data_IF_413723385903
#
_entry.id   IF_413723385903
#
_cell.length_a   1.000
_cell.length_b   1.000
_cell.length_c   1.000
_cell.angle_alpha   90.00
_cell.angle_beta   90.00
_cell.angle_gamma   90.00
#
_symmetry.space_group_name_H-M   'P 1'
#
loop_
_entity.id
_entity.type
_entity.pdbx_description
1 polymer ?
#
# COMPACT_ATOMS: atom_id res chain seq x y z
N UNK A 1 11.12 -3.37 6.98
CA UNK A 1 12.17 -3.84 5.91
C UNK A 1 10.65 -5.13 5.61
N UNK A 2 11.27 -5.79 6.21
CA UNK A 2 10.75 -7.91 5.76
C UNK A 2 9.26 -7.27 4.85
N UNK A 3 8.89 -6.62 4.08
CA UNK A 3 7.84 -6.42 3.74
C UNK A 3 8.41 -5.69 2.20
N UNK A 4 9.65 -5.74 1.91
CA UNK A 4 9.96 -5.22 0.97
C UNK A 4 9.97 -4.04 0.91
N UNK A 5 10.04 -3.11 1.86
CA UNK A 5 9.71 -1.72 1.35
C UNK A 5 11.35 -1.27 1.48
N UNK A 6 12.26 -1.35 0.62
CA UNK A 6 13.70 -1.03 0.31
C UNK A 6 13.83 0.46 0.00
N UNK A 7 14.23 1.18 0.26
CA UNK A 7 14.62 2.94 -0.29
C UNK A 7 15.60 2.52 -1.40
N UNK A 8 15.05 3.08 -2.63
CA UNK A 8 15.57 3.43 -3.67
C UNK A 8 15.74 4.56 -4.13
N UNK A 9 16.81 5.36 -4.73
CA UNK A 9 17.12 6.64 -5.50
C UNK A 9 16.36 6.56 -7.22
N UNK A 10 15.07 6.71 -6.35
CA UNK A 10 13.57 6.47 -7.47
C UNK A 10 12.24 7.54 -6.49
N UNK A 11 11.27 7.78 -7.82
CA UNK A 11 10.06 8.46 -7.35
C UNK A 11 9.07 8.10 -7.95
N UNK A 12 7.78 8.36 -7.84
CA UNK A 12 6.84 8.01 -8.60
C UNK A 12 6.20 9.35 -9.64
N UNK A 13 6.93 9.05 -10.80
CA UNK A 13 6.87 10.19 -12.01
C UNK A 13 5.44 9.97 -12.85
N UNK A 14 4.67 11.29 -12.44
CA UNK A 14 3.28 10.94 -13.17
C UNK A 14 3.83 11.13 -14.57
N UNK A 15 2.89 10.55 -15.68
CA UNK A 15 3.61 10.61 -17.18
C UNK A 15 2.15 10.88 -17.62
N UNK A 16 3.07 11.74 -19.09
CA UNK A 16 2.60 11.95 -20.05
C UNK A 16 3.47 11.92 -21.53
N UNK A 17 2.44 11.58 -22.71
CA UNK A 17 2.73 10.96 -23.96
C UNK A 17 3.25 11.69 -24.97
N UNK A 18 4.03 12.05 -25.24
CA UNK A 18 4.79 13.15 -26.36
C UNK A 18 3.97 14.47 -26.69
N UNK A 19 4.07 14.80 -25.66
CA UNK A 19 3.69 16.23 -25.53
C UNK A 19 4.02 17.48 -26.57
N UNK A 20 5.04 17.26 -26.97
CA UNK A 20 5.64 18.09 -27.94
C UNK A 20 5.07 17.17 -29.02
N UNK A 21 4.36 16.74 -29.87
CA UNK A 21 3.84 15.75 -30.76
C UNK A 21 2.61 16.65 -30.45
N UNK A 22 1.48 16.16 -29.40
CA UNK A 22 0.44 16.87 -29.01
C UNK A 22 0.49 18.25 -29.68
N UNK A 23 1.56 19.23 -29.39
CA UNK A 23 1.66 20.72 -29.34
C UNK A 23 1.47 20.99 -30.91
N UNK A 24 2.36 19.99 -31.47
CA UNK A 24 2.39 20.45 -33.23
C UNK A 24 0.90 19.94 -33.94
N UNK A 25 0.18 18.79 -33.38
CA UNK A 25 -1.10 18.49 -33.83
C UNK A 25 -1.69 19.84 -33.66
N UNK A 26 -1.79 20.17 -32.43
CA UNK A 26 -2.99 21.43 -31.90
C UNK A 26 -2.98 22.65 -32.72
N UNK A 27 -1.51 22.77 -33.13
CA UNK A 27 -1.23 23.99 -34.25
C UNK A 27 -1.28 23.11 -35.41
N UNK A 28 -2.11 22.30 -36.25
CA UNK A 28 -1.60 22.02 -37.47
C UNK A 28 -0.62 21.91 -38.25
N UNK A 29 0.60 21.40 -37.32
CA UNK A 29 1.84 20.61 -38.10
C UNK A 29 1.64 19.16 -37.80
N UNK A 30 2.79 18.80 -38.54
CA UNK A 30 2.66 16.99 -38.55
C UNK A 30 3.37 16.56 -36.95
N UNK A 31 2.58 16.07 -36.64
CA UNK A 31 3.45 15.81 -35.23
C UNK A 31 4.18 14.35 -35.32
N UNK A 32 4.48 14.14 -36.52
CA UNK A 32 5.94 12.89 -37.14
C UNK A 32 6.88 13.35 -37.17
N UNK A 33 6.75 14.87 -37.17
CA UNK A 33 7.94 15.63 -37.24
C UNK A 33 9.06 15.62 -35.92
N UNK A 34 8.29 15.16 -34.63
CA UNK A 34 8.74 15.54 -33.30
C UNK A 34 9.92 15.53 -33.02
N UNK A 35 10.58 16.02 -32.80
CA UNK A 35 11.98 16.39 -32.83
C UNK A 35 12.68 15.75 -31.17
N UNK A 36 11.64 15.80 -30.45
CA UNK A 36 12.37 15.88 -28.88
C UNK A 36 12.21 14.13 -29.17
N UNK A 37 11.75 13.31 -29.38
CA UNK A 37 11.75 11.74 -29.33
C UNK A 37 12.06 11.09 -30.52
N UNK A 38 12.84 10.22 -30.62
CA UNK A 38 13.06 8.85 -31.30
C UNK A 38 13.03 7.46 -31.09
N UNK A 39 12.78 6.52 -32.19
CA UNK A 39 12.42 5.09 -31.66
C UNK A 39 13.88 4.60 -31.20
N UNK A 40 14.31 3.77 -30.22
CA UNK A 40 15.78 3.55 -29.89
C UNK A 40 15.63 1.81 -30.10
N UNK A 41 16.31 1.62 -30.09
CA UNK A 41 16.53 0.12 -29.97
C UNK A 41 16.68 -0.48 -28.50
N UNK A 42 16.18 -1.24 -27.82
CA UNK A 42 16.04 -2.08 -26.20
C UNK A 42 15.96 -1.06 -25.43
N UNK A 43 15.85 0.75 -25.88
CA UNK A 43 14.86 1.30 -24.84
C UNK A 43 14.09 2.48 -25.30
N UNK A 44 13.52 3.06 -24.68
CA UNK A 44 12.26 3.90 -24.84
C UNK A 44 13.22 5.41 -24.38
N UNK A 45 13.05 6.16 -25.66
CA UNK A 45 13.38 7.46 -25.09
C UNK A 45 12.58 8.63 -23.90
N UNK A 46 12.80 9.31 -23.00
CA UNK A 46 11.95 9.65 -22.16
C UNK A 46 12.63 11.35 -21.50
N UNK A 47 11.65 11.95 -21.08
CA UNK A 47 12.23 13.34 -21.02
C UNK A 47 11.45 13.37 -19.35
N UNK A 48 12.46 13.60 -18.52
CA UNK A 48 12.21 13.82 -16.71
C UNK A 48 13.74 14.42 -16.26
N UNK A 49 13.36 15.98 -15.28
CA UNK A 49 14.17 16.70 -14.63
C UNK A 49 14.50 16.08 -13.78
N UNK A 50 13.85 14.88 -13.51
CA UNK A 50 14.51 13.93 -11.77
C UNK A 50 15.65 13.40 -12.04
N UNK A 51 16.43 13.20 -13.35
CA UNK A 51 17.52 12.57 -13.45
C UNK A 51 18.39 13.32 -14.58
N UNK A 52 19.61 12.96 -15.08
CA UNK A 52 20.43 13.92 -15.72
C UNK A 52 20.19 13.62 -17.30
N UNK A 53 20.35 14.02 -18.20
CA UNK A 53 20.56 13.96 -19.61
C UNK A 53 21.85 12.85 -20.04
N UNK A 54 20.79 12.02 -20.76
CA UNK A 54 21.86 10.55 -21.34
C UNK A 54 21.39 9.53 -20.12
N UNK A 55 21.23 9.72 -18.86
CA UNK A 55 20.78 8.59 -18.09
C UNK A 55 19.76 7.44 -18.44
N UNK A 56 19.86 6.33 -18.50
CA UNK A 56 19.28 4.96 -18.61
C UNK A 56 18.70 5.01 -17.22
N UNK A 57 16.74 4.67 -17.21
CA UNK A 57 16.72 4.61 -16.14
C UNK A 57 15.69 3.26 -16.35
N UNK A 58 15.33 2.81 -15.12
CA UNK A 58 13.97 1.48 -15.06
C UNK A 58 13.05 2.18 -14.41
N UNK A 59 11.82 1.74 -15.07
CA UNK A 59 10.49 2.27 -14.59
C UNK A 59 9.34 0.68 -14.43
N UNK A 60 8.86 0.79 -13.59
CA UNK A 60 7.89 -0.17 -13.29
C UNK A 60 6.43 0.56 -12.93
N UNK A 61 5.69 0.44 -13.08
CA UNK A 61 3.95 0.64 -13.36
C UNK A 61 3.31 -0.63 -12.50
N UNK A 62 2.32 -0.44 -11.46
CA UNK A 62 1.85 -0.72 -10.38
C UNK A 62 0.34 -1.50 -11.02
N UNK A 63 0.18 -2.66 -11.57
CA UNK A 63 0.88 -4.12 -10.45
C UNK A 63 1.95 -3.98 -11.45
N UNK A 64 3.24 -4.39 -10.79
CA UNK A 64 3.73 -5.13 -11.49
C UNK A 64 3.64 -6.91 -11.50
N UNK A 65 3.68 -7.66 -12.08
CA UNK A 65 3.47 -8.51 -12.60
C UNK A 65 4.65 -9.86 -12.95
N UNK A 66 5.29 -9.35 -14.00
CA UNK A 66 6.19 -10.01 -14.60
C UNK A 66 7.08 -8.88 -15.07
N UNK A 67 9.08 -9.51 -15.43
CA UNK A 67 9.64 -8.89 -15.93
C UNK A 67 9.17 -8.34 -17.14
N UNK A 68 8.41 -8.79 -17.92
CA UNK A 68 7.72 -8.26 -19.24
C UNK A 68 7.27 -7.15 -19.00
N UNK A 69 6.65 -6.40 -18.31
CA UNK A 69 6.54 -5.17 -17.48
C UNK A 69 6.99 -4.26 -16.79
N UNK A 70 8.61 -4.51 -17.38
CA UNK A 70 9.59 -3.65 -16.81
C UNK A 70 10.08 -2.83 -18.22
N UNK A 71 10.16 -1.68 -17.94
CA UNK A 71 10.45 -0.61 -18.96
C UNK A 71 12.46 0.33 -18.99
N UNK A 72 13.06 -0.67 -19.84
CA UNK A 72 14.52 0.25 -19.92
C UNK A 72 14.25 1.61 -20.89
N UNK A 73 14.32 3.26 -20.08
CA UNK A 73 14.13 4.13 -20.56
C UNK A 73 15.40 4.58 -20.70
N UNK A 74 15.66 5.81 -21.78
CA UNK A 74 17.11 6.34 -21.55
C UNK A 74 16.22 7.82 -21.63
N UNK A 75 16.67 8.59 -20.89
CA UNK A 75 16.61 10.26 -20.52
C UNK A 75 17.12 11.22 -21.33
N UNK A 76 16.44 11.86 -22.13
CA UNK A 76 16.86 12.51 -23.29
C UNK A 76 16.63 14.18 -23.39
N UNK A 77 17.30 15.17 -23.63
CA UNK A 77 17.00 16.79 -23.25
C UNK A 77 17.03 16.80 -24.75
N UNK A 78 16.18 18.15 -24.99
CA UNK A 78 16.05 18.82 -26.38
C UNK A 78 15.82 20.51 -25.84
N UNK A 79 15.86 21.44 -26.74
CA UNK A 79 15.89 22.53 -26.83
C UNK A 79 14.00 23.17 -26.62
N UNK A 80 13.48 21.72 -27.49
CA UNK A 80 11.89 22.25 -27.51
C UNK A 80 10.80 21.69 -26.27
N UNK A 81 11.74 20.73 -25.22
CA UNK A 81 11.24 20.31 -24.19
C UNK A 81 11.78 21.34 -22.90
N UNK A 82 12.74 21.81 -22.69
CA UNK A 82 13.42 23.17 -22.05
C UNK A 82 12.23 24.13 -22.19
N UNK A 83 11.83 24.91 -23.44
CA UNK A 83 11.30 25.81 -24.13
C UNK A 83 9.59 26.02 -23.60
N UNK A 84 9.32 24.65 -24.32
CA UNK A 84 8.33 24.77 -24.43
C UNK A 84 7.31 24.18 -22.52
N UNK A 85 8.11 23.29 -22.09
CA UNK A 85 7.20 22.38 -20.78
C UNK A 85 8.36 22.49 -19.55
N UNK A 86 7.65 23.31 -18.71
CA UNK A 86 8.65 23.74 -17.68
C UNK A 86 8.14 22.18 -16.43
N UNK A 87 8.42 21.25 -16.62
CA UNK A 87 8.00 20.03 -15.86
C UNK A 87 8.42 20.40 -14.49
N UNK A 88 8.26 19.73 -13.75
CA UNK A 88 8.73 19.52 -11.99
C UNK A 88 9.55 17.93 -12.03
N UNK A 89 10.14 17.98 -11.18
CA UNK A 89 10.97 16.73 -10.90
C UNK A 89 9.99 15.42 -10.73
N UNK A 90 8.81 15.69 -10.90
CA UNK A 90 7.80 14.69 -10.79
C UNK A 90 7.15 14.15 -11.39
N UNK A 91 7.48 14.92 -13.13
CA UNK A 91 6.87 14.79 -14.46
C UNK A 91 7.59 13.88 -15.21
N UNK A 92 7.22 12.76 -16.17
CA UNK A 92 8.12 12.20 -16.83
C UNK A 92 6.98 12.33 -18.57
N UNK A 93 7.92 12.88 -19.30
CA UNK A 93 7.20 12.84 -20.74
C UNK A 93 8.11 11.06 -21.24
N UNK A 94 6.98 10.30 -21.74
CA UNK A 94 7.84 9.31 -22.69
C UNK A 94 7.23 9.40 -24.43
N UNK A 95 7.93 8.36 -25.13
CA UNK A 95 7.83 8.32 -26.70
C UNK A 95 6.91 7.25 -26.41
N UNK A 96 5.80 7.91 -27.17
CA UNK A 96 4.43 6.33 -27.42
C UNK A 96 4.74 6.17 -28.48
N UNK A 97 5.07 6.99 -29.54
CA UNK A 97 4.98 6.79 -31.12
C UNK A 97 6.49 5.55 -31.31
N UNK A 98 6.03 4.30 -32.07
CA UNK A 98 6.73 3.61 -32.45
C UNK A 98 7.25 2.65 -31.67
N UNK A 99 6.77 2.93 -30.18
CA UNK A 99 7.09 2.62 -29.11
C UNK A 99 6.45 1.08 -28.56
N UNK A 100 6.69 0.71 -27.47
CA UNK A 100 5.44 -0.33 -26.89
C UNK A 100 5.36 0.12 -25.64
N UNK A 101 5.63 1.35 -24.89
CA UNK A 101 5.64 1.73 -23.48
C UNK A 101 4.12 1.86 -23.04
N UNK A 102 2.89 1.96 -23.90
CA UNK A 102 1.78 1.61 -22.99
C UNK A 102 1.33 0.25 -22.62
N UNK A 103 1.75 -1.30 -23.68
CA UNK A 103 1.74 -2.46 -23.76
C UNK A 103 2.33 -2.93 -22.35
N UNK A 104 3.88 -2.22 -22.49
CA UNK A 104 4.78 -2.55 -21.73
C UNK A 104 4.65 -2.31 -20.28
N UNK A 105 4.09 -1.05 -19.95
CA UNK A 105 4.00 -0.95 -19.01
C UNK A 105 2.64 -0.88 -18.45
N UNK A 106 1.63 -2.30 -18.96
CA UNK A 106 0.61 -3.01 -18.22
C UNK A 106 -0.72 -2.19 -18.58
N UNK A 107 -0.95 -1.54 -20.13
CA UNK A 107 -1.80 -0.91 -20.30
C UNK A 107 -1.81 0.46 -19.50
N UNK A 108 -0.47 1.34 -19.90
CA UNK A 108 -0.60 2.87 -19.60
C UNK A 108 -1.18 3.70 -20.69
N UNK A 109 -2.11 4.46 -19.69
CA UNK A 109 -2.25 5.50 -20.51
C UNK A 109 -2.16 7.28 -19.78
N UNK A 110 -2.36 8.11 -19.67
CA UNK A 110 -2.10 9.21 -19.27
C UNK A 110 -2.87 10.17 -18.37
N UNK A 111 -3.96 9.20 -18.13
CA UNK A 111 -5.54 10.01 -17.38
C UNK A 111 -4.37 10.94 -15.89
N UNK A 112 -3.31 10.33 -15.96
CA UNK A 112 -2.96 10.76 -13.97
C UNK A 112 -2.08 9.25 -13.86
N UNK A 113 -1.68 8.52 -14.82
CA UNK A 113 -0.31 7.64 -14.14
C UNK A 113 0.70 7.88 -13.98
N UNK A 114 1.26 6.80 -13.25
CA UNK A 114 2.91 7.41 -12.43
C UNK A 114 3.18 6.50 -12.89
N UNK A 115 4.65 6.18 -13.25
CA UNK A 115 5.66 5.22 -12.77
C UNK A 115 7.04 5.36 -11.89
N UNK A 116 6.82 4.51 -11.05
CA UNK A 116 8.07 3.96 -10.18
C UNK A 116 9.51 4.20 -11.30
N UNK A 117 10.20 5.77 -11.36
CA UNK A 117 11.60 5.42 -11.94
C UNK A 117 12.63 5.52 -10.99
N UNK A 118 13.79 5.41 -11.33
CA UNK A 118 15.09 5.01 -10.89
C UNK A 118 16.34 4.70 -11.60
N UNK A 119 17.23 5.36 -11.20
CA UNK A 119 18.48 5.34 -12.07
C UNK A 119 19.96 4.42 -11.06
N UNK A 120 18.70 3.53 -10.26
CA UNK A 120 19.59 2.71 -9.55
C UNK A 120 20.40 1.81 -10.58
N UNK A 121 21.34 1.63 -10.82
CA UNK A 121 22.61 0.52 -11.67
C UNK A 121 21.81 -0.59 -12.06
N UNK A 122 21.91 -1.52 -10.56
CA UNK A 122 21.58 -2.69 -10.88
C UNK A 122 20.21 -2.92 -11.57
N UNK A 123 19.12 -1.85 -11.06
CA UNK A 123 17.81 -1.89 -11.80
C UNK A 123 18.16 -1.77 -13.21
N UNK A 124 18.40 -0.67 -13.63
CA UNK A 124 18.82 -0.27 -14.75
C UNK A 124 19.60 -1.01 -15.73
N UNK A 125 20.89 -2.18 -15.29
CA UNK A 125 20.83 -3.22 -15.94
C UNK A 125 19.79 -4.27 -16.27
N UNK A 126 18.68 -4.94 -15.15
CA UNK A 126 18.10 -5.65 -15.00
C UNK A 126 16.72 -5.48 -15.86
N UNK A 127 16.54 -3.78 -16.71
CA UNK A 127 15.81 -3.62 -16.95
C UNK A 127 15.78 -3.76 -18.66
N UNK A 128 17.18 -3.52 -18.95
CA UNK A 128 17.54 -3.49 -20.13
C UNK A 128 17.56 -5.28 -20.74
N UNK A 129 17.71 -6.22 -19.56
CA UNK A 129 17.91 -7.44 -20.05
C UNK A 129 16.22 -7.91 -20.21
N UNK A 130 15.65 -6.97 -18.90
CA UNK A 130 14.19 -7.49 -19.40
C UNK A 130 13.42 -7.05 -20.44
N UNK A 131 14.10 -5.80 -21.35
CA UNK A 131 13.45 -5.46 -22.22
C UNK A 131 13.77 -5.92 -23.64
N UNK A 132 14.98 -6.25 -23.84
CA UNK A 132 15.70 -7.33 -24.75
C UNK A 132 14.89 -8.34 -24.83
N UNK A 133 15.01 -9.79 -23.42
CA UNK A 133 14.72 -10.67 -23.28
C UNK A 133 13.54 -11.44 -22.90
N UNK A 134 12.70 -10.78 -22.75
CA UNK A 134 11.05 -10.56 -22.52
C UNK A 134 9.95 -9.81 -23.42
N UNK A 135 9.34 -10.55 -24.20
CA UNK A 135 8.53 -9.66 -25.05
C UNK A 135 7.32 -9.18 -24.64
N UNK A 136 6.83 -8.02 -24.96
CA UNK A 136 5.74 -7.24 -24.28
C UNK A 136 4.75 -8.19 -24.42
N UNK A 137 3.85 -7.86 -23.38
CA UNK A 137 2.82 -8.41 -23.12
C UNK A 137 1.56 -7.98 -23.83
N UNK A 138 0.76 -8.11 -24.13
CA UNK A 138 -0.23 -7.12 -25.53
C UNK A 138 -1.54 -7.89 -24.81
N UNK A 139 -2.60 -6.95 -24.68
CA UNK A 139 -3.94 -7.26 -24.52
C UNK A 139 -4.65 -7.36 -25.98
N UNK A 140 -4.28 -8.17 -26.85
CA UNK A 140 -5.24 -8.48 -27.59
C UNK A 140 -6.68 -8.66 -27.80
N UNK A 141 -7.69 -8.75 -26.64
CA UNK A 141 -8.87 -9.06 -26.39
C UNK A 141 -9.94 -8.14 -26.85
N UNK A 142 -10.76 -8.41 -27.63
CA UNK A 142 -12.32 -7.73 -28.36
C UNK A 142 -12.88 -7.33 -27.18
N UNK A 143 -13.08 -5.95 -27.52
CA UNK A 143 -14.24 -5.05 -26.86
C UNK A 143 -15.09 -6.03 -26.90
N UNK A 144 -16.52 -6.26 -25.54
CA UNK A 144 -17.68 -6.61 -25.67
C UNK A 144 -18.46 -5.30 -26.16
N UNK A 145 -19.66 -5.67 -27.23
CA UNK A 145 -20.30 -4.70 -27.92
C UNK A 145 -21.82 -3.98 -26.83
N UNK A 146 -21.55 -4.78 -25.36
CA UNK A 146 -22.27 -4.26 -24.26
C UNK A 146 -22.49 -2.76 -23.89
N UNK A 147 -23.37 -2.12 -24.40
CA UNK A 147 -24.22 -0.60 -23.98
C UNK A 147 -25.02 -0.89 -22.89
N UNK A 148 -24.57 0.33 -21.65
CA UNK A 148 -25.66 0.43 -21.11
C UNK A 148 -26.75 1.73 -20.75
N UNK A 149 -27.71 1.39 -20.65
CA UNK A 149 -29.19 2.31 -20.92
C UNK A 149 -28.47 3.32 -19.32
N UNK A 150 -28.88 4.43 -19.30
CA UNK A 150 -28.70 5.55 -18.67
C UNK A 150 -30.55 5.29 -17.35
N UNK A 151 -30.18 4.53 -16.67
CA UNK A 151 -31.19 3.83 -15.36
C UNK A 151 -30.95 3.41 -14.72
N UNK A 152 -31.70 3.69 -13.14
CA UNK A 152 -31.24 3.46 -12.19
C UNK A 152 -30.52 1.66 -12.31
N UNK A 153 -31.33 1.02 -12.88
CA UNK A 153 -31.44 -0.46 -12.65
C UNK A 153 -29.74 -0.59 -13.51
N UNK A 154 -29.44 -0.56 -14.12
CA UNK A 154 -28.74 -0.37 -14.77
C UNK A 154 -27.04 0.45 -14.17
N UNK A 155 -27.00 1.15 -13.47
CA UNK A 155 -26.39 1.40 -12.13
C UNK A 155 -25.83 0.34 -11.39
N UNK A 156 -27.16 -0.07 -10.66
CA UNK A 156 -27.14 -1.06 -9.94
C UNK A 156 -26.53 -1.80 -10.32
N UNK A 157 -26.67 -2.57 -11.10
CA UNK A 157 -26.08 -3.70 -12.01
C UNK A 157 -24.59 -3.34 -12.33
N UNK A 158 -23.91 -2.64 -12.61
CA UNK A 158 -22.56 -1.77 -13.05
C UNK A 158 -21.98 -1.86 -11.17
N UNK A 159 -22.45 -1.00 -10.74
CA UNK A 159 -22.17 -1.12 -8.87
C UNK A 159 -22.27 -2.49 -8.50
N UNK A 160 -22.85 -3.40 -8.50
CA UNK A 160 -22.49 -4.70 -7.77
C UNK A 160 -21.60 -5.82 -9.10
N UNK A 161 -21.23 -5.23 -10.06
CA UNK A 161 -20.31 -6.06 -10.87
C UNK A 161 -19.13 -5.11 -10.16
N UNK A 162 -18.68 -3.70 -10.18
CA UNK A 162 -17.64 -3.20 -10.16
C UNK A 162 -17.31 -3.66 -8.43
N UNK A 163 -17.95 -3.79 -7.97
CA UNK A 163 -17.60 -4.37 -6.38
C UNK A 163 -17.02 -5.58 -6.32
N UNK A 164 -17.32 -6.46 -7.32
CA UNK A 164 -16.73 -7.75 -7.24
C UNK A 164 -15.29 -7.55 -8.01
N UNK A 165 -14.97 -6.99 -8.82
CA UNK A 165 -13.73 -6.76 -9.70
C UNK A 165 -13.00 -6.92 -8.82
N UNK A 166 -13.10 -5.77 -7.75
CA UNK A 166 -11.74 -5.33 -7.21
C UNK A 166 -10.71 -6.81 -5.89
N UNK A 167 -12.17 -8.02 -5.92
CA UNK A 167 -11.01 -9.35 -5.87
C UNK A 167 -10.38 -9.40 -6.77
N UNK A 168 -10.67 -9.63 -7.91
CA UNK A 168 -10.29 -10.17 -9.47
C UNK A 168 -8.61 -9.40 -9.28
N UNK A 169 -8.44 -8.30 -8.82
CA UNK A 169 -7.19 -7.70 -9.40
C UNK A 169 -6.31 -8.00 -8.17
N UNK A 170 -6.24 -8.67 -6.83
CA UNK A 170 -5.53 -9.05 -6.25
C UNK A 170 -5.43 -10.46 -6.18
N UNK A 171 -6.37 -10.96 -6.87
CA UNK A 171 -6.45 -12.77 -6.66
C UNK A 171 -5.43 -13.12 -8.41
N UNK A 172 -5.85 -12.00 -9.51
CA UNK A 172 -4.82 -12.65 -10.69
C UNK A 172 -3.50 -12.40 -10.62
N UNK A 173 -3.32 -10.89 -9.61
CA UNK A 173 -1.99 -10.64 -9.62
C UNK A 173 -1.54 -11.83 -8.22
N UNK A 174 -1.98 -12.29 -7.20
CA UNK A 174 -1.50 -13.09 -6.19
C UNK A 174 -0.99 -14.63 -7.38
N UNK A 175 -1.54 -15.14 -7.83
CA UNK A 175 -1.90 -16.07 -8.56
C UNK A 175 -0.48 -16.29 -9.66
N UNK A 176 -0.70 -14.94 -10.33
CA UNK A 176 0.62 -14.47 -11.17
C UNK A 176 1.96 -14.74 -10.36
N UNK A 177 2.05 -13.98 -9.11
CA UNK A 177 3.44 -14.24 -8.52
C UNK A 177 3.69 -15.17 -8.18
N UNK A 178 3.03 -16.84 -7.73
CA UNK A 178 2.90 -17.84 -7.41
C UNK A 178 3.21 -18.64 -8.68
N UNK A 179 2.46 -18.71 -9.66
CA UNK A 179 2.79 -18.92 -11.67
C UNK A 179 4.43 -18.82 -11.82
N UNK A 180 4.71 -17.56 -11.69
CA UNK A 180 6.14 -17.58 -12.12
C UNK A 180 7.31 -18.17 -10.76
N UNK A 181 7.11 -18.22 -9.22
CA UNK A 181 7.32 -18.59 -8.42
C UNK A 181 7.69 -19.89 -8.75
N UNK A 182 6.51 -21.08 -9.21
CA UNK A 182 6.79 -21.86 -9.65
C UNK A 182 7.43 -22.33 -10.64
N UNK A 183 7.35 -21.53 -11.79
CA UNK A 183 8.27 -21.39 -13.23
C UNK A 183 9.88 -21.38 -12.81
N UNK A 184 10.27 -20.52 -12.01
CA UNK A 184 11.33 -20.46 -11.64
C UNK A 184 11.81 -21.66 -10.80
N UNK A 185 11.20 -22.33 -10.18
CA UNK A 185 11.66 -23.55 -8.98
C UNK A 185 11.67 -24.66 -10.36
N UNK A 186 10.67 -24.51 -11.15
CA UNK A 186 10.83 -25.60 -11.65
C UNK A 186 12.05 -25.56 -12.77
N UNK A 187 12.34 -24.56 -13.23
CA UNK A 187 13.47 -23.90 -13.88
C UNK A 187 14.61 -24.19 -13.54
N UNK A 188 14.98 -24.63 -12.23
CA UNK A 188 16.19 -24.82 -11.74
C UNK A 188 16.27 -26.06 -11.04
N UNK A 189 15.56 -27.13 -11.41
CA UNK A 189 15.39 -28.68 -11.28
C UNK A 189 16.12 -29.14 -12.36
N UNK A 190 17.48 -30.37 -11.94
CA UNK A 190 18.14 -30.71 -13.01
C UNK A 190 17.75 -31.17 -14.45
N UNK A 191 16.37 -31.59 -14.05
CA UNK A 191 15.52 -32.50 -15.23
C UNK A 191 14.30 -31.97 -14.88
N UNK A 192 14.35 -30.38 -15.84
CA UNK A 192 12.97 -29.82 -15.29
C UNK A 192 11.41 -29.87 -16.20
N UNK A 193 10.56 -30.46 -15.93
CA UNK A 193 9.36 -30.80 -16.93
C UNK A 193 8.66 -29.38 -17.58
N UNK A 194 9.11 -29.56 -19.04
CA UNK A 194 9.19 -28.91 -20.01
C UNK A 194 7.16 -28.50 -20.23
N UNK A 195 6.48 -29.50 -20.23
CA UNK A 195 5.01 -29.06 -20.37
C UNK A 195 4.83 -28.06 -19.26
N UNK A 196 4.59 -28.55 -17.91
CA UNK A 196 4.56 -27.51 -16.84
C UNK A 196 5.40 -26.68 -16.86
N UNK A 197 6.60 -26.39 -17.52
CA UNK A 197 7.78 -25.16 -17.43
C UNK A 197 6.22 -23.72 -18.32
N UNK A 198 5.76 -24.71 -19.71
CA UNK A 198 4.94 -23.78 -20.46
C UNK A 198 3.98 -23.61 -20.12
N UNK A 199 3.28 -24.68 -19.38
CA UNK A 199 1.56 -24.26 -18.25
C UNK A 199 1.73 -23.16 -17.67
N UNK A 200 2.87 -22.92 -16.53
CA UNK A 200 3.57 -22.00 -15.89
C UNK A 200 3.77 -20.55 -16.12
N UNK A 201 4.40 -20.66 -17.62
CA UNK A 201 4.84 -18.99 -18.39
C UNK A 201 3.76 -18.84 -18.86
N UNK A 202 2.94 -19.55 -19.42
CA UNK A 202 1.30 -19.05 -20.39
C UNK A 202 0.57 -18.47 -19.28
N UNK A 203 0.40 -19.60 -17.81
CA UNK A 203 -0.86 -19.13 -16.63
C UNK A 203 -0.35 -17.64 -16.46
N UNK A 204 1.28 -17.26 -15.83
CA UNK A 204 1.24 -15.74 -15.83
C UNK A 204 1.53 -14.79 -16.16
N UNK A 205 1.69 -15.03 -17.98
CA UNK A 205 0.88 -14.24 -19.34
C UNK A 205 0.03 -13.69 -18.93
N UNK A 206 -0.87 -14.91 -18.49
CA UNK A 206 -2.59 -15.01 -19.44
C UNK A 206 -2.96 -13.59 -18.31
N UNK A 207 -2.69 -14.35 -16.67
CA UNK A 207 -2.67 -13.49 -15.36
C UNK A 207 -2.30 -12.10 -15.58
N UNK A 208 -1.57 -12.00 -16.16
CA UNK A 208 -1.41 -9.92 -16.76
C UNK A 208 -2.56 -9.60 -17.11
N UNK A 209 -2.38 -9.84 -18.99
CA UNK A 209 -3.91 -9.58 -19.58
C UNK A 209 -4.70 -9.78 -18.63
N UNK A 210 -5.17 -10.86 -18.10
CA UNK A 210 -6.66 -10.83 -16.86
C UNK A 210 -6.59 -9.63 -15.71
N UNK A 211 -5.19 -9.45 -15.19
CA UNK A 211 -5.09 -8.19 -14.80
C UNK A 211 -5.75 -7.17 -15.19
N UNK A 212 -5.40 -6.26 -16.05
CA UNK A 212 -5.45 -5.58 -17.69
C UNK A 212 -6.73 -5.43 -17.33
N UNK A 213 -7.37 -6.45 -18.05
CA UNK A 213 -9.04 -6.42 -17.81
C UNK A 213 -10.20 -6.58 -16.73
N UNK A 214 -9.60 -6.91 -15.90
CA UNK A 214 -10.32 -6.65 -14.56
C UNK A 214 -10.62 -5.32 -13.65
N UNK A 215 -9.00 -4.50 -14.31
CA UNK A 215 -8.73 -2.77 -13.94
C UNK A 215 -9.78 -2.32 -15.28
N UNK A 216 -9.90 -2.84 -16.24
CA UNK A 216 -10.80 -1.83 -17.34
C UNK A 216 -11.97 -2.32 -17.35
N UNK A 217 -12.75 -3.59 -16.28
CA UNK A 217 -14.00 -4.04 -16.29
C UNK A 217 -14.83 -3.11 -15.51
N UNK A 218 -14.29 -1.75 -15.06
CA UNK A 218 -14.99 -0.80 -14.75
C UNK A 218 -15.26 0.43 -15.86
N UNK A 219 -14.41 0.18 -16.94
CA UNK A 219 -14.32 1.32 -17.92
C UNK A 219 -15.13 0.90 -19.03
N UNK A 220 -14.96 -0.96 -19.73
CA UNK A 220 -15.00 -1.50 -20.73
C UNK A 220 -15.66 -2.61 -20.15
N UNK A 221 -15.53 -3.72 -21.27
CA UNK A 221 -16.19 -4.85 -21.31
C UNK A 221 -15.44 -5.70 -22.44
N UNK A 222 -15.27 -6.89 -21.83
CA UNK A 222 -14.55 -7.69 -23.27
C UNK A 222 -15.03 -9.40 -23.45
N UNK A 223 -14.62 -9.77 -24.57
CA UNK A 223 -15.07 -10.98 -25.01
C UNK A 223 -15.44 -12.09 -23.87
N UNK A 224 -13.91 -11.96 -23.19
CA UNK A 224 -13.98 -13.09 -22.10
C UNK A 224 -14.74 -12.87 -20.64
N UNK A 225 -14.79 -13.79 -19.75
CA UNK A 225 -15.39 -13.43 -18.38
C UNK A 225 -13.91 -13.60 -17.21
N UNK A 226 -13.21 -12.75 -16.97
CA UNK A 226 -12.15 -12.93 -16.39
C UNK A 226 -11.64 -13.21 -15.29
N UNK A 227 -13.01 -13.28 -14.57
CA UNK A 227 -12.79 -13.87 -13.09
C UNK A 227 -13.23 -15.27 -13.00
N UNK A 228 -14.01 -15.81 -14.09
CA UNK A 228 -14.18 -17.46 -14.90
C UNK A 228 -12.74 -18.04 -14.84
N UNK A 229 -12.16 -17.14 -15.56
CA UNK A 229 -10.60 -17.91 -16.29
C UNK A 229 -9.90 -17.45 -15.13
N UNK A 230 -9.63 -16.69 -14.12
CA UNK A 230 -8.58 -16.71 -12.99
C UNK A 230 -9.14 -17.99 -11.89
N UNK A 231 -10.32 -18.25 -11.85
CA UNK A 231 -10.69 -19.75 -11.22
C UNK A 231 -10.23 -20.55 -11.96
N UNK A 232 -10.40 -20.65 -13.33
CA UNK A 232 -9.80 -22.22 -14.20
C UNK A 232 -8.31 -21.98 -13.77
N UNK A 233 -7.70 -21.22 -14.00
CA UNK A 233 -6.02 -20.98 -13.99
C UNK A 233 -5.51 -21.69 -12.37
N UNK A 234 -6.69 -21.15 -11.20
CA UNK A 234 -6.47 -21.85 -9.89
C UNK A 234 -6.28 -23.35 -9.67
N UNK A 235 -7.20 -23.94 -10.47
CA UNK A 235 -7.49 -25.34 -10.36
C UNK A 235 -6.67 -26.01 -11.45
N UNK A 236 -6.07 -25.59 -12.39
CA UNK A 236 -4.75 -26.42 -13.21
C UNK A 236 -3.99 -27.16 -12.46
N UNK A 237 -3.59 -28.17 -12.73
CA UNK A 237 -2.65 -29.22 -11.44
C UNK A 237 -1.62 -28.38 -11.49
N UNK A 238 -0.76 -27.65 -12.76
CA UNK A 238 0.70 -26.74 -12.44
C UNK A 238 0.64 -25.63 -11.22
N UNK A 239 -0.69 -25.60 -10.75
CA UNK A 239 -0.91 -24.79 -9.68
C UNK A 239 -1.11 -24.80 -8.25
N UNK A 240 -1.55 -26.33 -8.27
CA UNK A 240 -1.63 -27.29 -6.96
C UNK A 240 -0.28 -28.21 -6.57
N UNK A 241 0.25 -27.26 -5.55
CA UNK A 241 1.06 -27.63 -4.28
C UNK A 241 0.59 -28.43 -3.09
N UNK A 242 0.63 -29.66 -3.34
CA UNK A 242 0.55 -30.56 -1.79
C UNK A 242 0.89 -31.26 -1.08
N UNK A 243 1.14 -31.35 0.11
CA UNK A 243 2.12 -32.13 0.64
C UNK A 243 0.90 -33.26 1.36
N UNK A 244 1.46 -34.50 1.50
CA UNK A 244 0.54 -35.51 2.37
C UNK A 244 1.13 -35.34 4.11
N UNK A 245 0.03 -35.20 4.85
CA UNK A 245 -0.16 -35.18 5.99
C UNK A 245 -1.04 -35.77 6.74
N UNK A 246 -0.72 -36.14 8.17
CA UNK A 246 -2.17 -37.14 8.85
C UNK A 246 -3.08 -35.79 9.14
N UNK A 247 -4.55 -36.33 8.96
CA UNK A 247 -5.62 -35.40 10.22
C UNK A 247 -5.39 -35.99 11.30
N UNK A 248 -6.20 -35.23 12.27
CA UNK A 248 -6.25 -35.84 13.53
C UNK A 248 -7.13 -37.10 14.04
N UNK A 249 -7.65 -37.92 13.13
CA UNK A 249 -8.04 -39.52 13.31
C UNK A 249 -7.19 -40.32 12.58
N UNK A 250 -5.84 -39.84 11.84
CA UNK A 250 -4.62 -41.36 11.69
C UNK A 250 -4.27 -41.18 9.99
N UNK A 251 -5.73 -40.38 9.38
CA UNK A 251 -6.09 -40.77 7.48
C UNK A 251 -5.33 -39.57 7.26
N UNK A 252 -4.67 -39.99 5.72
CA UNK A 252 -3.54 -39.57 5.29
C UNK A 252 -4.40 -38.56 4.14
N UNK A 253 -4.43 -37.28 4.60
CA UNK A 253 -4.74 -36.07 4.01
C UNK A 253 -3.67 -35.20 2.96
N UNK A 254 -4.37 -35.07 1.84
CA UNK A 254 -3.13 -34.03 0.82
C UNK A 254 -3.58 -32.64 1.70
N UNK A 255 -2.38 -31.60 2.21
CA UNK A 255 -2.57 -30.32 2.99
C UNK A 255 -2.18 -29.40 1.37
N UNK A 256 -1.94 -28.33 1.25
CA UNK A 256 -1.78 -27.32 0.85
C UNK A 256 -0.64 -26.92 1.30
N UNK A 257 0.69 -26.94 0.29
CA UNK A 257 1.78 -26.80 0.66
C UNK A 257 2.22 -26.04 -0.32
N UNK A 258 1.55 -24.44 -0.87
CA UNK A 258 1.80 -23.78 -2.06
C UNK A 258 2.50 -22.20 -1.69
N UNK A 259 3.12 -21.89 -0.72
CA UNK A 259 3.46 -20.25 -0.24
C UNK A 259 5.14 -20.35 -0.22
N UNK A 260 5.84 -19.90 -0.75
CA UNK A 260 6.82 -19.24 -0.77
C UNK A 260 7.43 -18.62 0.64
N UNK A 261 8.45 -18.89 0.99
CA UNK A 261 8.52 -18.38 2.69
C UNK A 261 9.17 -16.35 2.97
N UNK A 262 8.90 -16.32 1.85
CA UNK A 262 8.63 -14.36 2.01
C UNK A 262 6.87 -14.55 2.05
N UNK A 263 6.09 -14.51 2.06
CA UNK A 263 4.80 -14.78 2.21
C UNK A 263 4.10 -15.19 3.91
N UNK A 264 5.16 -15.70 4.30
CA UNK A 264 5.34 -15.44 6.11
C UNK A 264 5.25 -13.75 6.74
N UNK A 265 5.87 -12.93 5.77
CA UNK A 265 5.77 -11.84 6.12
C UNK A 265 5.22 -10.62 5.69
N UNK A 266 4.36 -10.72 4.17
CA UNK A 266 3.95 -10.09 3.30
C UNK A 266 2.23 -10.14 3.65
N UNK A 267 2.20 -11.64 4.25
CA UNK A 267 0.55 -11.93 4.20
C UNK A 267 -0.19 -11.23 5.64
N UNK A 268 -0.48 -10.58 5.75
CA UNK A 268 -0.87 -9.96 6.80
C UNK A 268 -2.68 -11.07 7.70
N UNK A 269 -2.02 -11.41 8.13
CA UNK A 269 -3.53 -11.94 9.23
C UNK A 269 -4.26 -11.22 9.57
N UNK A 270 -5.73 -10.60 9.21
CA UNK A 270 -6.59 -9.95 9.91
C UNK A 270 -6.46 -9.68 11.18
N UNK A 271 -6.67 -9.03 12.28
CA UNK A 271 -6.54 -8.88 13.89
C UNK A 271 -7.78 -8.02 13.95
N UNK A 272 -8.70 -7.58 13.24
CA UNK A 272 -9.74 -7.12 13.60
C UNK A 272 -10.66 -7.46 12.05
N UNK A 273 -11.95 -7.51 12.26
CA UNK A 273 -13.64 -7.96 11.33
C UNK A 273 -14.18 -6.88 11.74
N UNK A 274 -14.33 -6.02 10.74
CA UNK A 274 -15.60 -4.64 10.81
C UNK A 274 -15.16 -4.14 11.82
N UNK A 275 -14.19 -3.13 12.40
CA UNK A 275 -13.90 -2.89 13.27
C UNK A 275 -13.56 -3.30 14.83
N UNK A 276 -14.25 -4.80 14.84
CA UNK A 276 -14.06 -5.55 16.07
C UNK A 276 -12.44 -6.29 16.05
N UNK A 277 -11.38 -6.60 17.18
CA UNK A 277 -10.87 -7.40 17.11
C UNK A 277 -10.94 -9.06 17.58
N UNK A 278 -10.58 -10.05 16.72
CA UNK A 278 -10.86 -11.06 16.32
C UNK A 278 -10.13 -11.78 17.81
N UNK A 279 -10.71 -12.82 18.24
CA UNK A 279 -10.27 -13.28 19.07
C UNK A 279 -8.83 -14.36 19.43
N UNK A 280 -7.96 -13.91 19.98
CA UNK A 280 -6.25 -14.35 20.09
C UNK A 280 -6.20 -15.59 19.76
N UNK A 281 -7.15 -16.73 19.57
CA UNK A 281 -6.76 -18.65 19.50
C UNK A 281 -7.38 -18.13 17.62
N UNK A 282 -8.24 -16.98 17.70
CA UNK A 282 -8.54 -17.44 15.90
C UNK A 282 -7.03 -16.94 15.03
N UNK A 283 -6.68 -15.41 16.02
CA UNK A 283 -5.37 -15.21 15.36
C UNK A 283 -4.02 -16.13 14.85
N UNK A 284 -4.32 -16.97 16.03
CA UNK A 284 -2.91 -18.16 16.38
C UNK A 284 -3.33 -18.99 15.26
N UNK A 285 -4.71 -19.24 15.08
CA UNK A 285 -5.06 -20.65 14.51
C UNK A 285 -5.08 -20.09 12.49
N UNK A 286 -5.17 -18.93 12.83
CA UNK A 286 -4.74 -18.19 11.08
C UNK A 286 -3.83 -18.08 10.79
N UNK A 287 -2.58 -17.27 11.93
CA UNK A 287 -0.99 -17.75 11.80
C UNK A 287 -0.58 -18.93 11.30
N UNK A 288 -1.26 -20.40 11.98
CA UNK A 288 -0.72 -21.66 12.04
C UNK A 288 -1.37 -22.21 10.63
N UNK A 289 -2.29 -21.66 10.29
CA UNK A 289 -2.50 -22.24 8.42
C UNK A 289 -1.76 -21.35 7.42
N UNK A 290 -1.39 -20.08 7.64
CA UNK A 290 -0.48 -19.92 6.81
C UNK A 290 0.96 -20.80 6.74
N UNK A 291 1.44 -20.32 8.38
CA UNK A 291 2.59 -21.16 8.71
C UNK A 291 2.43 -22.93 7.83
N UNK A 292 1.74 -23.38 7.92
CA UNK A 292 1.48 -24.82 7.41
C UNK A 292 1.37 -25.00 5.90
N UNK A 293 1.30 -23.95 5.24
CA UNK A 293 1.30 -23.59 3.64
C UNK A 293 2.77 -23.29 2.73
N UNK A 294 3.72 -22.48 4.12
CA UNK A 294 5.06 -22.09 3.47
C UNK A 294 5.68 -23.39 3.03
N UNK A 295 6.06 -23.75 1.64
CA UNK A 295 6.92 -24.69 1.28
C UNK A 295 8.84 -23.87 1.20
N UNK A 296 9.13 -24.31 1.75
CA UNK A 296 10.86 -23.54 1.57
C UNK A 296 11.76 -24.68 0.24
N UNK A 297 10.93 -25.58 -0.31
CA UNK A 297 11.70 -25.99 -1.39
C UNK A 297 11.50 -24.93 -2.64
N UNK A 298 10.17 -23.85 -2.49
CA UNK A 298 9.94 -22.67 -3.52
C UNK A 298 11.49 -22.22 -3.47
N UNK A 299 12.16 -21.32 -4.98
CA UNK A 299 12.70 -20.48 -5.15
C UNK A 299 12.30 -19.76 -5.96
N UNK A 300 12.34 -18.65 -5.47
CA UNK A 300 12.24 -17.15 -5.65
C UNK A 300 13.45 -15.67 -5.05
N UNK A 301 13.14 -14.81 -5.74
CA UNK A 301 14.20 -13.68 -5.73
C UNK A 301 13.35 -13.25 -4.23
N UNK A 302 12.05 -13.20 -3.74
CA UNK A 302 11.55 -12.53 -2.74
C UNK A 302 12.15 -13.49 -1.54
N UNK A 303 12.67 -14.67 -1.75
CA UNK A 303 13.06 -15.37 -0.46
C UNK A 303 14.33 -14.77 -0.34
N UNK A 304 15.17 -14.84 -1.63
CA UNK A 304 16.70 -14.51 -1.34
C UNK A 304 16.38 -12.84 -0.73
N UNK A 305 15.89 -12.37 -0.59
CA UNK A 305 15.62 -10.89 -0.19
C UNK A 305 15.38 -10.91 1.10
N UNK A 306 14.74 -12.01 1.92
CA UNK A 306 14.50 -12.10 2.97
C UNK A 306 15.53 -12.50 3.94
N UNK A 307 16.70 -13.77 2.90
CA UNK A 307 17.45 -14.09 3.33
C UNK A 307 18.69 -13.01 3.23
N UNK A 308 18.58 -12.20 2.63
CA UNK A 308 19.61 -10.98 2.98
C UNK A 308 19.22 -10.01 3.94
N UNK A 309 18.03 -10.04 4.19
CA UNK A 309 17.46 -8.99 5.29
C UNK A 309 17.57 -9.99 7.08
N UNK A 310 17.83 -10.70 6.73
CA UNK A 310 18.40 -11.60 8.03
C UNK A 310 19.69 -11.12 8.66
N UNK A 311 20.82 -10.79 7.64
CA UNK A 311 21.84 -10.91 7.85
C UNK A 311 22.01 -9.25 8.12
N UNK A 312 21.08 -8.22 7.87
CA UNK A 312 21.28 -6.89 8.63
C UNK A 312 20.88 -6.90 9.90
N UNK A 313 21.76 -6.69 10.52
CA UNK A 313 21.58 -6.75 12.43
C UNK A 313 20.82 -5.44 12.69
N UNK A 314 19.70 -5.85 13.66
CA UNK A 314 18.88 -5.05 14.23
C UNK A 314 19.40 -4.41 14.91
N UNK A 315 18.58 -2.59 14.17
CA UNK A 315 18.97 -1.41 15.20
C UNK A 315 18.97 -1.32 16.50
N UNK A 316 19.89 -1.29 17.64
CA UNK A 316 20.35 -0.91 18.86
C UNK A 316 18.79 -0.83 19.31
N UNK A 317 18.38 -1.72 19.97
CA UNK A 317 17.06 -1.24 20.83
C UNK A 317 17.52 -0.58 22.39
N UNK A 318 17.17 0.49 22.87
CA UNK A 318 17.34 0.42 24.75
C UNK A 318 15.76 0.08 24.98
N UNK A 319 16.27 -0.48 25.73
CA UNK A 319 14.75 -0.97 27.17
C UNK A 319 14.54 0.90 26.82
N UNK A 320 12.69 0.47 26.74
CA UNK A 320 11.62 1.29 27.02
C UNK A 320 11.96 1.83 28.36
N UNK A 321 12.03 2.62 29.34
CA UNK A 321 12.21 2.88 30.43
C UNK A 321 10.31 3.35 31.05
N UNK A 322 10.02 2.86 31.62
CA UNK A 322 8.62 2.98 31.92
C UNK A 322 8.33 4.11 32.50
N UNK A 323 6.97 4.93 31.86
CA UNK A 323 6.75 6.06 32.11
C UNK A 323 5.96 6.59 33.58
N UNK A 324 5.92 5.34 34.57
CA UNK A 324 5.85 5.34 36.13
C UNK A 324 7.17 6.07 36.38
N UNK A 325 8.38 6.19 35.75
CA UNK A 325 9.89 6.40 36.52
C UNK A 325 10.01 7.71 36.11
N UNK A 326 9.07 8.44 35.44
CA UNK A 326 9.35 9.95 35.25
C UNK A 326 7.93 10.37 35.97
N UNK A 327 6.97 9.93 36.60
CA UNK A 327 5.63 10.60 36.79
C UNK A 327 6.05 10.18 38.33
N UNK A 328 5.81 12.15 38.73
CA UNK A 328 5.71 12.43 39.92
C UNK A 328 4.56 12.53 41.15
N UNK A 329 4.35 11.57 41.90
CA UNK A 329 2.80 11.08 42.74
C UNK A 329 2.95 11.89 43.41
N UNK A 330 2.38 13.50 43.25
CA UNK A 330 1.77 14.14 44.60
C UNK A 330 0.74 14.08 45.75
N UNK A 331 1.08 13.96 47.12
CA UNK A 331 0.06 14.31 48.10
C UNK A 331 -1.14 15.12 48.13
N UNK A 332 -1.84 14.27 49.07
CA UNK A 332 -2.80 15.22 48.76
C UNK A 332 -4.19 15.35 48.22
N UNK A 333 -5.47 15.65 48.12
CA UNK A 333 -6.96 15.53 47.60
C UNK A 333 -7.02 16.14 45.81
N UNK A 334 -7.64 15.81 45.19
CA UNK A 334 -8.22 16.81 44.13
C UNK A 334 -9.05 16.87 44.09
N UNK A 335 -9.64 17.95 43.17
CA UNK A 335 -10.68 18.74 42.85
C UNK A 335 -11.97 17.71 42.02
N UNK A 336 -12.37 16.68 42.42
CA UNK A 336 -13.28 15.51 42.14
C UNK A 336 -13.82 16.97 40.54
N UNK A 337 -14.73 17.95 40.59
CA UNK A 337 -15.59 18.15 40.39
C UNK A 337 -14.92 19.13 39.17
N UNK A 338 -13.58 19.46 39.16
CA UNK A 338 -12.74 20.20 38.55
C UNK A 338 -12.06 18.89 37.34
N UNK A 339 -11.92 18.00 37.82
CA UNK A 339 -11.54 16.59 36.91
C UNK A 339 -12.92 16.36 36.37
N UNK A 340 -13.78 15.45 36.53
CA UNK A 340 -15.08 15.60 35.73
C UNK A 340 -15.49 16.52 34.52
N UNK A 341 -15.56 17.66 35.53
CA UNK A 341 -15.79 18.48 34.04
C UNK A 341 -14.73 18.25 32.68
N UNK A 342 -13.48 18.60 33.20
CA UNK A 342 -12.18 18.78 32.33
C UNK A 342 -12.26 17.25 31.18
N UNK A 343 -12.42 16.07 32.25
CA UNK A 343 -12.86 15.16 31.39
C UNK A 343 -14.23 15.14 30.55
N UNK A 344 -15.22 15.84 30.82
CA UNK A 344 -16.66 16.06 29.80
C UNK A 344 -16.64 16.43 29.08
N UNK A 345 -15.23 17.58 28.99
CA UNK A 345 -15.31 19.07 27.52
C UNK A 345 -14.31 17.96 26.54
N UNK A 346 -13.64 16.94 26.98
CA UNK A 346 -12.42 16.30 26.09
C UNK A 346 -13.39 15.05 25.51
N UNK A 347 -14.35 14.54 26.50
CA UNK A 347 -14.91 13.52 25.96
C UNK A 347 -16.06 13.75 24.68
N UNK A 348 -16.99 15.52 24.67
CA UNK A 348 -17.56 15.64 23.99
C UNK A 348 -17.34 16.28 22.60
N UNK A 349 -15.67 16.93 22.62
CA UNK A 349 -14.79 16.74 21.84
C UNK A 349 -14.14 15.85 21.21
N UNK A 350 -14.29 14.41 21.42
CA UNK A 350 -14.42 13.11 21.09
C UNK A 350 -15.26 12.73 20.00
N UNK A 351 -16.36 13.23 20.64
CA UNK A 351 -17.81 12.81 19.80
C UNK A 351 -17.88 13.62 19.03
N UNK A 352 -17.65 14.93 18.79
CA UNK A 352 -17.27 16.01 17.60
C UNK A 352 -16.32 15.39 16.91
N UNK A 353 -15.87 15.02 17.06
CA UNK A 353 -14.21 14.66 16.20
C UNK A 353 -14.58 13.45 15.11
N UNK A 354 -15.33 12.25 16.00
CA UNK A 354 -15.93 11.23 15.59
C UNK A 354 -16.55 11.62 14.44
N UNK A 355 -18.30 11.88 15.02
CA UNK A 355 -19.62 12.92 13.78
C UNK A 355 -18.46 13.68 12.96
N UNK A 356 -18.00 14.20 12.95
CA UNK A 356 -17.28 14.91 11.80
C UNK A 356 -16.89 14.24 10.77
N UNK A 357 -15.83 13.21 11.23
CA UNK A 357 -15.44 12.12 10.12
C UNK A 357 -16.57 11.15 9.26
N UNK A 358 -17.71 11.30 10.17
CA UNK A 358 -18.83 10.26 9.36
C UNK A 358 -20.23 11.60 8.74
N UNK A 359 -20.01 12.84 8.82
CA UNK A 359 -20.68 13.50 8.00
C UNK A 359 -20.07 14.05 7.32
N UNK A 360 -18.77 14.57 6.73
CA UNK A 360 -18.42 15.10 5.98
C UNK A 360 -17.30 14.08 4.98
N UNK A 361 -17.10 14.15 3.96
CA UNK A 361 -15.91 13.54 3.47
C UNK A 361 -14.67 14.17 2.68
N UNK A 362 -14.60 15.54 2.58
CA UNK A 362 -13.96 16.71 2.64
C UNK A 362 -12.91 17.28 3.32
N UNK A 363 -11.74 16.91 3.19
CA UNK A 363 -10.68 16.94 4.33
C UNK A 363 -10.50 18.23 4.60
N UNK A 364 -10.21 19.20 4.08
CA UNK A 364 -10.21 20.87 3.89
C UNK A 364 -11.25 21.34 4.77
N UNK A 365 -12.82 20.94 4.77
CA UNK A 365 -13.24 21.73 5.51
C UNK A 365 -13.23 20.62 7.24
N UNK A 366 -13.17 19.29 7.01
CA UNK A 366 -12.90 19.18 7.86
C UNK A 366 -11.65 19.32 8.83
N UNK A 367 -10.56 19.61 8.38
CA UNK A 367 -9.58 20.47 8.99
C UNK A 367 -9.87 21.95 9.11
N UNK A 368 -10.50 22.48 8.89
CA UNK A 368 -10.46 24.07 9.49
C UNK A 368 -11.88 23.81 10.53
N UNK A 369 -12.62 23.37 10.61
CA UNK A 369 -13.39 22.82 11.87
C UNK A 369 -13.10 22.22 12.93
N UNK A 370 -12.02 20.96 12.88
CA UNK A 370 -11.31 20.26 13.93
C UNK A 370 -10.33 21.65 14.71
N UNK A 371 -9.49 22.60 13.71
CA UNK A 371 -8.79 23.49 14.36
C UNK A 371 -9.94 24.86 15.02
N UNK A 372 -11.24 25.01 14.75
CA UNK A 372 -12.18 25.80 15.44
C UNK A 372 -12.50 25.44 16.73
N UNK A 373 -12.98 23.87 16.31
CA UNK A 373 -13.52 23.20 18.06
C UNK A 373 -12.64 23.09 18.48
N UNK A 374 -10.80 22.86 18.34
CA UNK A 374 -9.82 22.53 19.22
C UNK A 374 -9.24 23.79 20.01
N UNK A 375 -9.45 24.75 19.54
CA UNK A 375 -9.43 26.51 20.22
C UNK A 375 -10.54 26.55 20.91
N UNK A 376 -11.99 26.04 20.44
CA UNK A 376 -13.12 27.04 21.33
C UNK A 376 -12.74 25.91 22.86
N UNK A 377 -12.64 24.46 22.59
CA UNK A 377 -12.19 23.57 23.84
C UNK A 377 -11.07 24.07 24.93
N UNK A 378 -10.27 24.32 24.37
CA UNK A 378 -8.77 24.91 24.77
C UNK A 378 -9.69 26.46 25.77
N UNK A 379 -10.40 27.09 25.00
CA UNK A 379 -10.39 28.46 25.42
C UNK A 379 -11.60 27.80 26.29
N UNK A 380 -12.68 26.98 27.02
CA UNK A 380 -13.24 26.53 27.72
C UNK A 380 -12.76 25.80 28.94
N UNK A 381 -11.45 24.88 28.67
CA UNK A 381 -10.30 24.55 29.68
C UNK A 381 -9.69 25.45 30.34
N UNK A 382 -9.14 26.35 29.77
CA UNK A 382 -8.58 27.76 30.41
C UNK A 382 -9.51 28.39 31.89
N UNK A 383 -10.70 28.57 31.66
CA UNK A 383 -11.92 29.13 32.50
C UNK A 383 -11.73 28.73 33.77
N UNK A 384 -11.04 27.23 33.37
CA UNK A 384 -11.11 26.40 35.03
C UNK A 384 -10.14 26.79 35.39
N UNK A 385 -10.49 27.72 36.75
CA UNK A 385 -9.25 28.33 37.18
C UNK A 385 -8.40 27.00 38.39
N UNK A 386 -7.47 25.79 38.23
CA UNK A 386 -6.84 25.10 38.64
C UNK A 386 -5.69 25.55 40.00
N UNK A 387 -6.56 25.69 41.11
CA UNK A 387 -5.33 26.51 41.85
C UNK A 387 -5.07 25.54 42.29
N UNK A 388 -5.27 24.02 42.59
CA UNK A 388 -4.48 22.94 43.50
C UNK A 388 -3.95 22.03 42.07
N UNK A 389 -2.41 21.95 42.03
CA UNK A 389 -1.84 21.49 41.08
C UNK A 389 -2.12 19.91 41.34
N UNK A 390 -3.08 19.18 42.42
CA UNK A 390 -2.81 17.54 42.57
C UNK A 390 -4.05 17.33 41.85
N UNK A 391 -5.18 18.65 41.26
CA UNK A 391 -6.09 18.26 40.13
C UNK A 391 -5.41 17.79 38.91
N UNK A 392 -4.58 18.58 38.51
CA UNK A 392 -3.53 18.30 37.17
C UNK A 392 -2.73 16.45 37.32
N UNK A 393 -1.97 16.42 38.76
CA UNK A 393 -1.21 15.38 38.93
C UNK A 393 -2.01 13.95 38.80
N UNK A 394 -3.70 14.26 39.34
CA UNK A 394 -4.53 12.98 39.57
C UNK A 394 -4.96 12.90 37.65
N UNK A 395 -5.80 13.77 37.29
CA UNK A 395 -5.55 13.58 35.42
C UNK A 395 -4.68 13.26 34.54
N UNK A 396 -3.40 13.35 35.28
CA UNK A 396 -1.90 12.56 34.47
C UNK A 396 -2.40 11.27 34.81
N UNK A 397 -2.21 11.15 36.08
CA UNK A 397 -2.02 9.53 36.60
C UNK A 397 -3.08 8.68 36.47
N UNK A 398 -4.15 9.18 36.01
CA UNK A 398 -5.24 8.55 35.69
C UNK A 398 -5.24 8.19 33.93
N UNK A 399 -4.91 9.50 33.51
CA UNK A 399 -4.95 9.53 32.27
C UNK A 399 -3.76 8.10 31.49
N UNK A 400 -2.81 8.33 32.43
CA UNK A 400 -1.69 6.66 32.17
C UNK A 400 -2.01 5.38 32.85
N UNK A 401 -3.21 5.35 33.37
CA UNK A 401 -3.43 4.02 34.45
C UNK A 401 -2.69 3.82 35.20
N UNK A 402 -2.01 4.88 36.03
CA UNK A 402 -1.18 4.73 36.88
C UNK A 402 -1.87 4.26 38.34
N UNK A 403 -3.22 4.31 38.47
CA UNK A 403 -4.18 4.43 39.53
C UNK A 403 -3.91 3.38 39.94
N UNK A 404 -4.17 3.07 41.69
CA UNK A 404 -4.11 2.27 42.04
C UNK A 404 -5.76 1.58 42.48
N UNK A 405 -6.69 2.10 41.82
CA UNK A 405 -7.82 1.65 42.04
C UNK A 405 -8.60 1.73 43.55
N UNK A 406 -8.06 2.05 44.48
CA UNK A 406 -8.61 2.22 45.42
C UNK A 406 -10.10 3.39 45.56
N UNK A 407 -11.53 2.18 46.28
CA UNK A 407 -12.68 3.07 46.12
C UNK A 407 -13.27 3.69 44.81
N UNK A 408 -14.16 4.91 44.32
CA UNK A 408 -14.84 5.50 43.55
C UNK A 408 -13.74 5.33 42.18
N UNK A 409 -12.32 5.12 42.13
CA UNK A 409 -11.45 5.18 41.21
C UNK A 409 -11.63 3.99 40.37
N UNK A 410 -11.74 2.72 41.40
CA UNK A 410 -12.68 1.37 40.67
C UNK A 410 -13.33 1.54 39.37
N UNK A 411 -14.64 2.40 39.69
CA UNK A 411 -15.55 2.39 38.44
C UNK A 411 -15.02 3.42 37.46
N UNK A 412 -13.81 3.76 37.62
CA UNK A 412 -13.13 5.03 36.33
C UNK A 412 -12.63 4.23 35.73
N UNK A 413 -11.44 2.45 36.07
CA UNK A 413 -10.55 2.36 35.68
C UNK A 413 -10.61 1.73 34.24
N UNK A 414 -9.94 2.38 33.21
CA UNK A 414 -10.04 2.32 31.83
C UNK A 414 -10.92 3.71 30.83
N UNK A 415 -11.74 3.75 31.34
CA UNK A 415 -12.59 5.08 31.23
C UNK A 415 -11.79 6.06 30.67
N UNK A 416 -10.70 6.56 31.40
CA UNK A 416 -9.68 7.57 31.50
C UNK A 416 -8.73 7.20 30.18
N UNK A 417 -8.85 6.12 30.09
CA UNK A 417 -7.08 5.61 29.53
C UNK A 417 -7.52 5.62 28.04
N UNK A 418 -8.89 5.30 27.59
CA UNK A 418 -9.47 5.51 26.39
C UNK A 418 -9.26 7.16 25.84
N UNK A 419 -9.52 8.40 26.44
CA UNK A 419 -9.04 9.78 26.38
C UNK A 419 -7.62 9.74 26.19
N UNK A 420 -6.30 9.14 26.68
CA UNK A 420 -5.22 9.21 27.73
C UNK A 420 -4.49 10.55 26.68
N UNK A 421 -4.40 10.11 25.14
CA UNK A 421 -3.61 10.90 24.22
C UNK A 421 -4.45 12.52 24.25
N UNK A 422 -5.87 12.81 24.30
CA UNK A 422 -6.34 14.15 24.21
C UNK A 422 -6.33 14.86 25.36
N UNK A 423 -6.27 14.23 26.84
CA UNK A 423 -6.18 14.24 28.06
C UNK A 423 -4.51 15.32 27.95
N UNK A 424 -4.03 14.45 27.91
CA UNK A 424 -2.62 14.56 28.05
C UNK A 424 -1.88 16.06 27.53
N UNK A 425 -2.85 15.85 25.82
CA UNK A 425 -2.03 16.95 24.91
C UNK A 425 -2.57 18.22 25.34
N UNK A 426 -4.25 18.47 26.11
CA UNK A 426 -4.87 19.92 26.22
C UNK A 426 -4.79 19.91 27.94
N UNK A 427 -3.88 19.00 29.20
CA UNK A 427 -3.36 19.67 29.81
C UNK A 427 -2.51 20.00 29.86
N UNK A 428 -1.23 19.86 28.76
CA UNK A 428 -0.27 20.52 28.22
C UNK A 428 -0.50 22.03 27.65
N UNK A 429 -1.54 21.93 26.96
CA UNK A 429 -1.76 23.45 26.00
C UNK A 429 -2.48 24.45 26.91
N UNK A 430 -3.16 23.44 27.82
CA UNK A 430 -4.03 24.51 29.11
C UNK A 430 -2.97 25.03 29.88
N UNK A 431 -1.59 24.65 30.69
CA UNK A 431 -1.15 25.01 31.51
C UNK A 431 0.72 24.34 31.03
N UNK A 432 1.48 24.91 30.07
CA UNK A 432 2.71 23.67 30.50
C UNK A 432 3.39 23.25 31.24
N UNK A 433 3.86 24.85 31.99
CA UNK A 433 4.14 24.56 33.37
C UNK A 433 3.78 24.23 34.44
N UNK A 434 2.63 23.97 34.29
CA UNK A 434 2.04 23.24 35.68
C UNK A 434 2.34 21.32 35.16
N UNK A 435 1.76 21.34 33.74
CA UNK A 435 1.86 20.28 33.37
C UNK A 435 3.46 19.22 33.62
N UNK A 436 4.39 20.16 33.37
CA UNK A 436 5.45 19.69 33.18
C UNK A 436 6.41 18.93 34.27
N UNK A 437 5.82 19.82 35.59
CA UNK A 437 5.54 19.97 37.60
C UNK A 437 4.99 18.44 37.44
N UNK A 438 4.76 17.63 36.92
CA UNK A 438 4.42 16.18 36.96
C UNK A 438 5.24 15.26 36.78
N UNK A 439 6.01 15.46 36.04
CA UNK A 439 7.52 14.84 35.54
C UNK A 439 9.04 15.17 36.41
N UNK A 440 9.70 14.03 36.09
CA UNK A 440 11.24 14.32 36.17
C UNK A 440 11.75 15.05 35.39
N UNK A 441 12.72 16.03 36.09
CA UNK A 441 13.65 16.13 34.93
C UNK A 441 14.70 15.16 34.67
N UNK A 442 15.31 14.66 33.53
CA UNK A 442 16.27 13.94 33.27
C UNK A 442 17.45 14.53 32.97
#
# INVERSE_FOLDING_TARGET
MRKGKILVNGDNLTVCGNPYALLLYSVGEDWKQDPTFSPETNSIQCYTRRFKDGEYLCGFRNPHNSPNNCCHFHNVYSSEMSRYFDFSKNIMAVNCIGTDVQDRMNGEDFDSDFNLVTNNPVMVKYAEICYRDFPTIVNALKESGITYKNTMLEYARMDNKFSKSRIGIGYSSNLAQLALTYYWTELQNENPDMNKLKDLYDNFVILSVLAQVVIDGCKREYEIDAMKEIDRISKMPCMKLTRLGVDNRGKIVKKKYDFPEFMKYTRTVAITKNGKELPQKEIIENKNKLKNRINPSLICPMNWLEECLDEIKPASTSKSVPISDFFIKMNGKANNRQMSKIRSLIEDYDKFVKNLHITNDDQETINEQLVYESNNLLSELRKIKIRNIVTINRLIETAFGLDNGVGNSHKTKGISSKYSRKILNYLYKMNKDIFLKNFSEQ
#
